data_IF_447116448208
#
_entry.id   IF_447116448208
#
_cell.length_a   1.000
_cell.length_b   1.000
_cell.length_c   1.000
_cell.angle_alpha   90.00
_cell.angle_beta   90.00
_cell.angle_gamma   90.00
#
_symmetry.space_group_name_H-M   'P 1'
#
loop_
_entity.id
_entity.type
_entity.pdbx_description
1 polymer ?
#
# COMPACT_ATOMS: atom_id res chain seq x y z
N UNK A 1 1.07 35.28 -30.48
CA UNK A 1 0.69 34.94 -29.66
C UNK A 1 0.19 33.00 -30.45
N UNK A 2 1.28 32.54 -29.60
CA UNK A 2 1.10 31.09 -30.14
C UNK A 2 0.36 30.17 -29.35
N UNK A 3 -0.31 29.54 -29.46
CA UNK A 3 -1.37 28.11 -28.68
C UNK A 3 -0.54 27.12 -28.65
N UNK A 4 -0.20 26.76 -27.57
CA UNK A 4 0.43 25.63 -26.89
C UNK A 4 -0.72 24.26 -26.95
N UNK A 5 -0.23 23.22 -27.67
CA UNK A 5 -1.11 22.16 -27.74
C UNK A 5 -0.04 21.08 -26.69
N UNK A 6 -1.43 21.07 -25.24
CA UNK A 6 -0.93 20.00 -24.44
C UNK A 6 -1.07 18.44 -25.17
N UNK A 7 -0.27 18.06 -24.75
CA UNK A 7 0.67 16.67 -25.17
C UNK A 7 -0.16 15.62 -24.42
N UNK A 8 -1.40 14.72 -24.79
CA UNK A 8 -1.97 13.64 -23.96
C UNK A 8 -1.05 12.35 -24.24
N UNK A 9 -0.42 12.20 -22.78
CA UNK A 9 0.41 10.85 -22.89
C UNK A 9 -0.54 9.64 -23.08
N UNK A 10 -0.76 9.23 -23.88
CA UNK A 10 -1.50 7.72 -23.95
C UNK A 10 -0.95 6.85 -24.12
N UNK A 11 -1.51 5.88 -22.70
CA UNK A 11 -0.58 5.05 -21.99
C UNK A 11 -0.83 3.61 -23.09
N UNK A 12 -0.32 2.92 -23.84
CA UNK A 12 -0.11 2.05 -24.79
C UNK A 12 -0.01 0.40 -23.55
N UNK A 13 -0.50 -0.50 -23.72
CA UNK A 13 -0.72 -1.81 -23.06
C UNK A 13 0.49 -2.35 -24.34
N UNK A 14 0.93 -3.67 -24.05
CA UNK A 14 2.25 -3.88 -23.94
C UNK A 14 1.80 -5.04 -25.53
N UNK A 15 0.76 -5.06 -25.96
CA UNK A 15 0.64 -5.90 -27.30
C UNK A 15 -0.02 -4.31 -28.56
N UNK A 16 -0.20 -3.11 -28.06
CA UNK A 16 -0.56 -1.98 -29.29
C UNK A 16 -1.98 -1.70 -29.12
N UNK A 17 -2.97 -2.99 -28.41
CA UNK A 17 -4.50 -2.80 -28.61
C UNK A 17 -4.52 -1.69 -27.87
N UNK A 18 -5.82 -0.26 -28.23
CA UNK A 18 -6.12 0.36 -27.60
C UNK A 18 -7.37 -0.09 -26.76
N UNK A 19 -6.82 -0.10 -25.40
CA UNK A 19 -8.06 -0.51 -24.75
C UNK A 19 -9.20 0.34 -24.46
N UNK A 20 -10.53 0.14 -24.66
CA UNK A 20 -11.66 0.90 -24.77
C UNK A 20 -12.04 0.71 -23.28
N UNK A 21 -12.31 1.35 -22.62
CA UNK A 21 -13.41 1.75 -21.39
C UNK A 21 -14.83 1.89 -21.64
N UNK A 22 -15.46 1.44 -21.09
CA UNK A 22 -17.20 1.52 -20.70
C UNK A 22 -17.55 1.94 -19.52
N UNK A 23 -18.35 2.86 -19.39
CA UNK A 23 -18.77 3.35 -18.13
C UNK A 23 -20.10 2.27 -17.54
N UNK A 24 -19.94 1.91 -16.73
CA UNK A 24 -20.97 0.87 -15.79
C UNK A 24 -22.48 1.29 -16.00
N UNK A 25 -22.45 2.68 -15.78
CA UNK A 25 -24.14 3.66 -15.52
C UNK A 25 -24.47 4.07 -16.75
N UNK A 26 -23.64 4.41 -17.38
CA UNK A 26 -23.74 4.90 -18.96
C UNK A 26 -23.75 3.82 -20.44
N UNK A 27 -23.08 3.38 -20.59
CA UNK A 27 -22.61 2.31 -21.61
C UNK A 27 -21.66 2.72 -22.43
N UNK A 28 -21.38 3.94 -22.24
CA UNK A 28 -20.77 4.77 -23.40
C UNK A 28 -19.54 4.17 -23.02
N UNK A 29 -18.41 5.02 -24.30
CA UNK A 29 -16.78 4.69 -24.32
C UNK A 29 -16.40 6.05 -22.88
N UNK A 30 -15.74 5.70 -22.13
CA UNK A 30 -14.90 6.81 -21.02
C UNK A 30 -13.40 7.25 -21.53
N UNK A 31 -13.47 8.54 -22.17
CA UNK A 31 -12.14 8.97 -22.18
C UNK A 31 -11.50 9.11 -20.55
N UNK A 32 -11.49 9.99 -19.67
CA UNK A 32 -11.22 10.36 -18.46
C UNK A 32 -11.53 9.14 -17.64
N UNK A 33 -11.28 8.18 -16.93
CA UNK A 33 -11.94 7.19 -16.43
C UNK A 33 -11.44 7.33 -15.07
N UNK A 34 -12.40 7.17 -14.07
CA UNK A 34 -12.60 6.99 -12.47
C UNK A 34 -13.13 5.62 -11.88
N UNK A 35 -12.40 5.38 -10.99
CA UNK A 35 -12.39 3.59 -10.88
C UNK A 35 -13.18 3.64 -9.64
N UNK A 36 -14.51 2.78 -9.09
CA UNK A 36 -14.70 3.25 -7.91
C UNK A 36 -13.95 1.99 -6.97
N UNK A 37 -14.29 2.81 -5.75
CA UNK A 37 -13.18 2.19 -4.76
C UNK A 37 -13.85 0.54 -4.54
N UNK A 38 -15.23 0.17 -4.74
CA UNK A 38 -15.62 -0.88 -4.19
C UNK A 38 -15.78 -1.70 -5.22
N UNK A 39 -16.66 -1.42 -6.18
CA UNK A 39 -17.15 -2.70 -7.09
C UNK A 39 -15.87 -2.69 -8.17
N UNK A 40 -14.67 -1.65 -8.33
CA UNK A 40 -14.03 -1.71 -8.75
C UNK A 40 -14.18 -1.38 -10.96
N UNK A 41 -15.49 -0.78 -11.23
CA UNK A 41 -16.21 -0.19 -12.37
C UNK A 41 -15.76 0.72 -12.59
N UNK A 42 -15.39 1.00 -14.26
CA UNK A 42 -15.45 2.41 -14.64
C UNK A 42 -16.21 2.89 -14.54
N UNK A 43 -15.93 4.61 -14.25
CA UNK A 43 -17.26 5.23 -14.68
C UNK A 43 -16.81 6.90 -15.45
N UNK A 44 -17.56 7.39 -15.64
CA UNK A 44 -17.39 9.20 -15.93
C UNK A 44 -17.57 9.51 -14.46
N UNK A 45 -17.08 10.99 -14.75
CA UNK A 45 -17.02 11.55 -13.42
C UNK A 45 -18.65 12.15 -12.76
N UNK A 46 -19.26 12.22 -13.77
CA UNK A 46 -20.59 12.31 -14.13
C UNK A 46 -21.10 11.88 -13.79
N UNK A 47 -21.11 10.41 -13.88
CA UNK A 47 -21.90 9.19 -13.84
C UNK A 47 -21.52 8.62 -12.71
N UNK A 48 -20.35 8.98 -11.05
CA UNK A 48 -20.15 8.40 -10.62
C UNK A 48 -21.16 8.33 -9.37
N UNK A 49 -21.18 9.77 -9.25
CA UNK A 49 -22.51 10.15 -8.63
C UNK A 49 -23.94 9.68 -8.94
N UNK A 50 -24.87 9.61 -10.28
CA UNK A 50 -25.67 9.40 -10.07
C UNK A 50 -25.59 7.63 -9.48
N UNK A 51 -24.37 7.03 -10.27
CA UNK A 51 -24.50 5.56 -10.00
C UNK A 51 -24.75 5.43 -8.56
N UNK A 52 -23.89 6.00 -7.86
CA UNK A 52 -23.97 5.75 -6.08
C UNK A 52 -24.70 6.25 -5.81
N UNK A 53 -26.08 6.95 -6.26
CA UNK A 53 -27.72 7.01 -5.55
C UNK A 53 -28.56 5.93 -6.05
N UNK A 54 -28.48 5.21 -7.04
CA UNK A 54 -29.01 4.01 -7.48
C UNK A 54 -28.85 2.73 -6.65
N UNK A 55 -30.25 2.55 -5.79
CA UNK A 55 -30.63 1.63 -5.09
C UNK A 55 -30.11 -0.32 -5.25
N UNK A 56 -30.53 -0.24 -6.58
CA UNK A 56 -29.75 -1.74 -7.11
C UNK A 56 -28.28 -1.97 -8.03
N UNK A 57 -27.67 -0.63 -7.61
CA UNK A 57 -25.88 -0.67 -7.75
C UNK A 57 -25.28 -1.53 -6.59
N UNK A 58 -24.88 -2.70 -7.04
CA UNK A 58 -23.56 -3.36 -5.48
C UNK A 58 -22.45 -2.19 -4.81
N UNK A 59 -23.10 -1.30 -5.43
CA UNK A 59 -21.87 -0.03 -4.91
C UNK A 59 -22.72 0.36 -3.82
N UNK A 60 -23.61 -0.39 -2.87
CA UNK A 60 -24.34 0.73 -1.73
C UNK A 60 -23.05 0.87 -1.15
N UNK A 61 -22.63 1.75 -0.58
CA UNK A 61 -21.62 2.44 -0.02
C UNK A 61 -21.10 3.33 0.47
N UNK A 62 -21.79 3.88 1.90
CA UNK A 62 -21.76 4.94 3.13
C UNK A 62 -20.61 6.02 2.35
N UNK A 63 -21.33 6.89 1.71
CA UNK A 63 -20.56 8.04 1.20
C UNK A 63 -20.97 8.89 2.62
N UNK A 64 -19.70 9.04 3.09
CA UNK A 64 -19.75 9.78 4.52
C UNK A 64 -19.89 11.23 4.04
N UNK A 65 -20.44 11.76 3.61
CA UNK A 65 -21.02 13.26 3.18
C UNK A 65 -21.39 13.68 3.83
N UNK A 66 -20.01 14.05 5.01
CA UNK A 66 -20.13 15.15 6.06
C UNK A 66 -19.07 16.40 5.51
N UNK A 67 -19.80 17.08 4.68
CA UNK A 67 -19.19 18.55 4.53
C UNK A 67 -19.72 18.45 3.05
N UNK A 68 -20.75 19.04 2.76
CA UNK A 68 -21.77 20.17 1.91
C UNK A 68 -22.99 20.71 2.41
N UNK A 69 -22.79 22.10 3.43
CA UNK A 69 -23.96 23.00 3.60
C UNK A 69 -25.32 22.31 3.31
N UNK A 70 -25.96 22.41 4.54
CA UNK A 70 -27.58 22.94 4.39
C UNK A 70 -27.58 24.60 3.78
N UNK A 71 -28.89 24.44 2.99
CA UNK A 71 -30.27 24.86 3.34
C UNK A 71 -31.24 24.21 3.19
N UNK A 72 -32.13 23.87 3.81
CA UNK A 72 -33.99 24.04 3.95
C UNK A 72 -35.22 23.84 2.26
N UNK A 73 -35.57 23.10 2.47
CA UNK A 73 -36.76 22.93 2.46
C UNK A 73 -38.02 21.47 2.38
N UNK A 74 -38.82 21.25 3.37
CA UNK A 74 -40.18 20.37 3.17
C UNK A 74 -40.66 21.44 1.97
N UNK A 75 -41.63 20.30 0.97
CA UNK A 75 -43.13 19.80 1.77
C UNK A 75 -43.01 18.32 1.25
N UNK A 76 -43.65 17.55 2.09
CA UNK A 76 -45.09 16.96 2.23
C UNK A 76 -45.48 16.11 1.53
N UNK A 77 -46.12 14.78 1.94
CA UNK A 77 -46.97 13.79 1.55
C UNK A 77 -47.69 13.64 0.11
N UNK A 78 -47.49 12.63 -0.69
CA UNK A 78 -48.39 11.65 -0.75
C UNK A 78 -48.09 10.34 -0.88
N UNK A 79 -49.88 9.41 -0.57
CA UNK A 79 -49.61 8.01 0.00
C UNK A 79 -49.74 7.08 -1.82
N UNK A 80 -49.58 6.28 -1.49
CA UNK A 80 -50.61 4.75 -2.17
C UNK A 80 -50.03 4.60 -3.60
N UNK A 81 -49.35 3.25 -3.59
CA UNK A 81 -50.42 2.07 -4.07
C UNK A 81 -49.81 0.59 -3.94
N UNK A 82 -50.10 -0.04 -3.50
CA UNK A 82 -49.78 -1.58 -3.81
C UNK A 82 -50.24 -2.18 -5.24
N UNK A 83 -49.57 -2.47 -6.16
CA UNK A 83 -49.84 -3.47 -7.27
C UNK A 83 -48.63 -4.81 -6.76
N UNK A 84 -48.76 -5.77 -6.79
CA UNK A 84 -49.30 -7.19 -7.46
C UNK A 84 -48.98 -7.41 -8.59
N UNK A 85 -48.64 -9.10 -8.65
CA UNK A 85 -48.77 -9.60 -10.26
C UNK A 85 -47.94 -9.49 -11.05
N UNK A 86 -46.89 -10.22 -11.31
CA UNK A 86 -46.89 -10.70 -12.47
C UNK A 86 -45.56 -12.32 -12.20
N UNK A 87 -46.09 -13.50 -12.84
CA UNK A 87 -44.65 -14.54 -13.15
C UNK A 87 -44.60 -14.38 -14.39
N UNK A 88 -43.71 -14.11 -15.00
CA UNK A 88 -43.68 -14.41 -16.30
C UNK A 88 -42.59 -15.57 -16.61
N UNK A 89 -42.54 -17.02 -16.46
CA UNK A 89 -42.23 -17.83 -17.89
C UNK A 89 -40.74 -18.44 -17.90
N UNK A 90 -40.75 -19.34 -17.57
CA UNK A 90 -39.14 -20.04 -18.27
C UNK A 90 -39.23 -20.16 -19.65
N UNK A 91 -38.23 -19.87 -20.09
CA UNK A 91 -37.87 -20.57 -21.71
C UNK A 91 -36.08 -20.11 -21.65
N UNK A 92 -35.27 -21.35 -21.35
CA UNK A 92 -35.09 -22.50 -22.24
C UNK A 92 -34.29 -21.37 -23.95
N UNK A 93 -32.74 -21.49 -23.32
CA UNK A 93 -31.57 -21.44 -24.81
C UNK A 93 -30.39 -21.60 -24.23
N UNK A 94 -30.18 -22.89 -24.14
CA UNK A 94 -29.00 -23.57 -25.20
C UNK A 94 -28.16 -22.73 -26.09
N UNK A 95 -27.05 -22.60 -25.93
CA UNK A 95 -25.80 -22.69 -27.13
C UNK A 95 -25.28 -21.72 -26.91
N UNK A 96 -24.27 -21.57 -26.27
CA UNK A 96 -22.24 -21.52 -26.57
C UNK A 96 -21.63 -21.90 -25.60
N UNK A 97 -21.26 -22.95 -25.05
CA UNK A 97 -19.79 -23.19 -24.35
C UNK A 97 -18.93 -22.81 -25.37
N UNK A 98 -18.09 -21.83 -25.75
CA UNK A 98 -17.12 -21.60 -26.35
C UNK A 98 -15.46 -22.10 -25.39
N UNK A 99 -15.25 -22.87 -25.28
CA UNK A 99 -14.25 -23.42 -24.83
C UNK A 99 -13.31 -22.48 -25.07
N UNK A 100 -12.73 -21.62 -24.13
CA UNK A 100 -11.38 -20.92 -23.99
C UNK A 100 -10.15 -21.73 -24.28
N UNK A 101 -9.84 -21.65 -24.95
CA UNK A 101 -8.01 -22.95 -25.07
C UNK A 101 -7.34 -22.42 -23.93
N UNK A 102 -7.39 -23.49 -23.06
CA UNK A 102 -6.36 -23.28 -21.65
C UNK A 102 -5.04 -22.70 -22.50
N UNK A 103 -4.68 -21.60 -21.67
CA UNK A 103 -3.30 -21.06 -22.66
C UNK A 103 -2.11 -21.86 -21.81
N UNK A 104 -1.53 -22.63 -22.23
CA UNK A 104 -0.36 -23.27 -21.24
C UNK A 104 0.46 -22.18 -20.82
N UNK A 105 0.02 -21.96 -19.74
CA UNK A 105 0.85 -21.43 -18.51
C UNK A 105 2.46 -21.77 -18.37
N UNK A 106 3.37 -20.86 -19.07
CA UNK A 106 4.49 -20.95 -18.80
C UNK A 106 5.29 -21.36 -17.47
N UNK A 107 5.39 -22.37 -17.50
CA UNK A 107 5.70 -22.85 -15.63
C UNK A 107 6.94 -22.04 -15.59
N UNK A 108 6.34 -20.85 -14.52
CA UNK A 108 7.75 -20.04 -14.21
C UNK A 108 8.95 -21.04 -12.95
N UNK A 109 9.88 -21.31 -13.69
CA UNK A 109 10.77 -21.82 -13.17
C UNK A 109 10.84 -21.06 -11.80
N UNK A 110 10.90 -21.67 -10.99
CA UNK A 110 10.71 -21.65 -9.27
C UNK A 110 12.21 -21.63 -9.33
N UNK A 111 12.86 -20.50 -9.26
CA UNK A 111 14.43 -20.47 -8.81
C UNK A 111 14.51 -20.89 -7.27
N UNK A 112 14.60 -22.41 -7.20
CA UNK A 112 14.87 -22.82 -5.78
C UNK A 112 16.41 -21.94 -5.27
N UNK A 113 16.06 -20.55 -4.26
CA UNK A 113 16.99 -19.98 -3.72
C UNK A 113 17.70 -20.82 -3.44
N UNK A 114 19.08 -20.62 -3.65
CA UNK A 114 20.36 -21.54 -3.09
C UNK A 114 20.37 -21.24 -1.44
N UNK A 115 20.58 -22.35 -0.82
CA UNK A 115 21.26 -22.63 0.29
C UNK A 115 22.22 -21.88 0.48
N UNK A 116 22.61 -20.76 0.18
CA UNK A 116 23.94 -20.27 0.74
C UNK A 116 24.54 -20.88 2.16
N UNK A 117 25.53 -21.41 1.84
CA UNK A 117 26.52 -21.86 3.08
C UNK A 117 27.30 -20.97 3.37
N UNK A 118 27.07 -20.80 4.47
CA UNK A 118 27.76 -19.50 5.55
C UNK A 118 29.08 -20.10 6.43
N UNK A 119 30.53 -19.70 5.99
CA UNK A 119 31.23 -20.32 6.47
C UNK A 119 31.32 -19.55 8.36
N UNK A 120 31.82 -20.39 9.34
CA UNK A 120 31.40 -20.13 10.67
C UNK A 120 32.01 -18.67 11.62
N UNK A 121 32.94 -18.10 10.87
CA UNK A 121 34.22 -17.45 11.68
C UNK A 121 33.99 -15.89 11.74
N UNK A 122 32.74 -15.21 12.18
CA UNK A 122 33.13 -13.80 12.44
C UNK A 122 31.63 -13.83 13.56
N UNK A 123 32.07 -13.74 14.85
CA UNK A 123 31.08 -13.38 15.98
C UNK A 123 30.27 -12.11 16.25
N UNK A 124 30.73 -11.22 15.10
CA UNK A 124 30.96 -9.67 16.15
C UNK A 124 29.20 -8.97 15.71
N UNK A 125 28.97 -9.46 14.34
CA UNK A 125 27.28 -8.84 13.33
C UNK A 125 26.39 -10.07 13.45
N UNK A 126 26.18 -10.84 14.59
CA UNK A 126 25.27 -11.88 14.11
C UNK A 126 24.02 -11.36 14.06
N UNK A 127 23.37 -10.62 15.45
CA UNK A 127 22.30 -10.23 15.74
C UNK A 127 21.39 -9.44 14.45
N UNK A 128 21.64 -9.29 13.23
CA UNK A 128 20.66 -8.73 12.08
C UNK A 128 20.53 -10.72 11.40
N UNK A 129 21.17 -11.51 11.33
CA UNK A 129 20.88 -12.38 10.78
C UNK A 129 19.60 -13.34 10.81
N UNK A 130 18.12 -13.51 10.47
CA UNK A 130 17.37 -14.03 10.64
C UNK A 130 17.64 -15.58 10.51
N UNK A 131 18.53 -15.90 10.42
CA UNK A 131 19.09 -17.58 10.08
C UNK A 131 19.20 -18.19 11.46
N UNK A 132 19.61 -17.51 12.17
CA UNK A 132 20.02 -18.10 13.53
C UNK A 132 18.60 -18.56 14.31
N UNK A 133 18.23 -20.46 14.61
CA UNK A 133 16.94 -20.71 15.63
C UNK A 133 16.73 -20.57 16.49
N UNK A 134 17.45 -19.64 17.62
CA UNK A 134 17.30 -18.67 18.97
C UNK A 134 16.04 -17.98 19.14
N UNK A 135 15.87 -16.75 18.16
CA UNK A 135 14.87 -15.88 17.94
C UNK A 135 14.70 -15.10 16.53
N UNK A 136 13.38 -15.89 16.03
CA UNK A 136 12.51 -15.09 14.81
C UNK A 136 12.06 -13.91 14.88
N UNK A 137 13.05 -12.92 14.76
CA UNK A 137 12.52 -11.46 14.66
C UNK A 137 11.43 -10.93 13.52
N UNK A 138 10.42 -10.10 13.53
CA UNK A 138 10.07 -9.45 12.86
C UNK A 138 10.66 -8.05 12.57
N UNK A 139 11.26 -8.32 11.38
CA UNK A 139 11.64 -6.52 11.06
C UNK A 139 10.88 -5.69 10.21
N UNK A 140 10.46 -4.39 10.31
CA UNK A 140 9.36 -2.68 10.31
C UNK A 140 10.62 -2.03 9.33
N UNK A 141 10.45 -1.63 8.36
CA UNK A 141 10.79 0.04 7.95
C UNK A 141 9.48 0.82 8.65
N UNK A 142 9.75 1.74 9.10
CA UNK A 142 8.93 3.00 9.48
C UNK A 142 8.98 4.24 8.76
N UNK A 143 8.09 5.26 8.45
CA UNK A 143 8.73 6.37 7.87
C UNK A 143 7.35 7.38 7.40
N UNK A 144 7.46 8.41 7.35
CA UNK A 144 6.51 9.53 7.64
C UNK A 144 7.11 9.65 9.05
N UNK A 145 7.88 9.36 9.86
CA UNK A 145 7.96 9.81 11.09
C UNK A 145 8.57 11.20 11.34
N UNK A 146 7.46 12.37 11.89
CA UNK A 146 8.46 13.60 12.33
C UNK A 146 9.32 13.59 12.98
N UNK A 147 10.34 14.72 12.14
CA UNK A 147 11.13 15.47 13.22
C UNK A 147 11.51 15.43 14.36
N UNK A 148 12.42 14.99 15.16
CA UNK A 148 12.52 14.89 16.63
C UNK A 148 11.87 13.53 17.38
N UNK A 149 11.07 12.89 16.67
CA UNK A 149 10.90 11.49 17.41
C UNK A 149 12.10 10.88 17.51
N UNK A 150 12.79 10.48 18.88
CA UNK A 150 13.67 9.43 18.93
C UNK A 150 13.26 8.26 19.01
N UNK A 151 14.49 7.30 19.40
CA UNK A 151 14.03 6.12 19.69
C UNK A 151 13.59 5.25 20.31
N UNK A 152 14.07 6.10 21.45
CA UNK A 152 13.55 6.01 23.13
C UNK A 152 11.73 6.18 22.92
N UNK A 153 10.99 7.29 22.62
CA UNK A 153 9.73 7.46 21.97
C UNK A 153 9.07 6.07 21.52
N UNK A 154 9.75 5.73 20.29
CA UNK A 154 9.09 4.78 19.73
C UNK A 154 9.36 3.10 20.29
N UNK A 155 10.47 3.00 21.19
CA UNK A 155 10.76 1.78 22.41
C UNK A 155 9.22 2.17 23.56
N UNK A 156 9.22 2.99 23.95
CA UNK A 156 8.13 3.75 24.85
C UNK A 156 6.91 3.45 24.45
N UNK A 157 6.81 3.95 23.39
CA UNK A 157 5.06 3.63 22.29
C UNK A 157 5.18 1.96 22.08
N UNK A 158 6.09 1.26 21.81
CA UNK A 158 6.15 -0.12 21.40
C UNK A 158 5.91 -0.49 22.69
N UNK A 159 6.44 -0.74 23.80
CA UNK A 159 6.11 -1.04 25.21
C UNK A 159 4.55 -0.89 25.68
N UNK A 160 4.49 0.36 25.87
CA UNK A 160 2.72 0.25 26.19
C UNK A 160 1.88 0.00 25.57
N UNK A 161 1.83 -0.34 24.05
CA UNK A 161 0.72 -0.67 22.98
C UNK A 161 0.91 -2.21 23.08
N UNK A 162 2.10 -3.30 23.15
CA UNK A 162 2.17 -4.56 23.46
C UNK A 162 2.71 -4.68 24.62
N UNK A 163 2.48 -3.86 25.77
CA UNK A 163 2.27 -4.89 27.03
C UNK A 163 3.56 -5.01 26.99
N UNK A 164 4.44 -4.86 26.67
CA UNK A 164 5.82 -5.77 26.53
C UNK A 164 6.60 -5.98 28.42
N UNK A 165 6.85 -7.38 28.27
CA UNK A 165 7.71 -7.63 29.15
C UNK A 165 8.65 -7.33 29.52
N UNK A 166 9.64 -6.88 30.59
CA UNK A 166 10.80 -5.95 31.00
C UNK A 166 12.11 -6.62 30.14
N UNK A 167 11.40 -8.12 29.95
CA UNK A 167 13.00 -8.58 29.17
C UNK A 167 13.03 -8.77 27.43
N UNK A 168 11.96 -8.23 26.77
CA UNK A 168 11.98 -8.34 25.29
C UNK A 168 11.47 -6.90 24.83
N UNK A 169 12.80 -6.43 25.18
CA UNK A 169 13.02 -4.97 24.60
C UNK A 169 12.95 -4.54 22.83
N UNK A 170 12.27 -4.17 22.09
CA UNK A 170 12.51 -3.72 21.17
C UNK A 170 13.26 -2.84 20.64
N UNK A 171 14.29 -4.05 19.24
CA UNK A 171 15.20 -2.99 18.96
C UNK A 171 14.58 -2.27 17.69
N UNK A 172 15.05 -0.68 18.36
CA UNK A 172 15.00 0.53 17.14
C UNK A 172 16.65 0.93 16.86
N UNK A 173 16.08 1.05 15.50
CA UNK A 173 17.61 2.26 14.96
C UNK A 173 16.86 2.84 13.73
N UNK A 174 17.50 4.07 13.46
CA UNK A 174 17.22 5.13 13.14
C UNK A 174 17.98 5.22 11.80
N UNK A 175 17.67 5.41 10.66
CA UNK A 175 17.99 4.86 9.79
C UNK A 175 18.01 6.59 8.58
N UNK A 176 19.75 6.69 8.46
CA UNK A 176 19.80 7.85 7.73
C UNK A 176 19.08 7.58 6.00
N UNK A 177 18.18 8.00 5.05
CA UNK A 177 17.82 7.95 4.06
C UNK A 177 18.54 8.86 3.32
N UNK A 178 19.20 8.72 1.85
CA UNK A 178 19.64 9.65 1.05
C UNK A 178 18.57 10.93 0.51
N UNK A 179 17.57 10.20 0.44
CA UNK A 179 16.29 11.14 -0.42
C UNK A 179 15.53 11.48 1.28
N UNK A 180 16.82 12.37 2.24
CA UNK A 180 15.68 13.27 3.20
C UNK A 180 14.29 14.28 2.14
N UNK A 181 13.54 13.65 2.77
CA UNK A 181 12.11 14.29 2.67
C UNK A 181 12.56 15.46 3.88
N UNK A 182 12.20 16.58 3.84
CA UNK A 182 13.59 17.74 4.71
C UNK A 182 12.51 17.35 6.28
N UNK A 183 11.21 16.59 6.46
CA UNK A 183 10.93 16.35 7.59
C UNK A 183 10.20 15.18 8.12
N UNK A 184 10.99 14.44 7.38
CA UNK A 184 10.51 12.99 7.73
C UNK A 184 11.86 12.52 8.07
N UNK A 185 11.63 11.24 8.99
CA UNK A 185 12.85 10.15 9.76
C UNK A 185 12.04 8.91 9.53
N UNK A 186 12.95 7.88 9.31
CA UNK A 186 13.10 6.41 9.35
C UNK A 186 13.58 5.91 9.87
N UNK A 187 12.84 4.68 10.52
CA UNK A 187 13.28 4.02 11.58
C UNK A 187 12.74 2.29 10.94
N UNK A 188 13.90 1.51 11.40
CA UNK A 188 14.23 -0.01 11.44
C UNK A 188 13.62 -0.72 12.88
N UNK A 189 12.19 -1.65 12.92
CA UNK A 189 12.52 -2.12 13.95
C UNK A 189 12.30 -3.65 14.16
N UNK A 190 12.82 -4.05 14.82
CA UNK A 190 13.04 -5.60 15.16
C UNK A 190 12.21 -6.12 16.15
N UNK A 191 11.25 -6.79 16.39
CA UNK A 191 10.47 -6.78 17.56
C UNK A 191 10.51 -8.53 17.36
N UNK A 192 9.83 -9.50 18.23
CA UNK A 192 9.70 -11.21 18.34
C UNK A 192 8.29 -11.25 17.37
N UNK A 193 8.53 -12.36 16.82
CA UNK A 193 7.53 -13.02 15.80
C UNK A 193 5.95 -12.58 16.70
N UNK A 194 6.08 -13.11 18.13
CA UNK A 194 4.96 -12.88 18.63
C UNK A 194 4.09 -12.21 18.26
N UNK A 195 4.34 -10.96 18.22
CA UNK A 195 3.74 -9.68 18.09
C UNK A 195 3.49 -8.96 16.71
N UNK A 196 3.58 -10.17 15.47
CA UNK A 196 3.72 -10.17 14.37
C UNK A 196 2.35 -9.45 14.03
N UNK A 197 1.25 -10.37 13.96
CA UNK A 197 -0.20 -10.17 13.87
C UNK A 197 -0.51 -8.56 14.11
N UNK A 198 -0.15 -7.73 15.34
CA UNK A 198 -0.88 -7.05 16.01
C UNK A 198 0.04 -5.44 15.06
N UNK A 199 1.47 -5.53 15.22
CA UNK A 199 1.94 -4.48 14.42
C UNK A 199 1.96 -4.38 13.13
N UNK A 200 1.21 -5.68 12.34
CA UNK A 200 0.83 -5.81 11.08
C UNK A 200 -0.44 -4.59 10.82
N UNK A 201 -1.22 -4.72 11.81
CA UNK A 201 -2.94 -4.18 11.77
C UNK A 201 -2.40 -2.61 11.19
N UNK A 202 -3.74 -2.06 10.70
CA UNK A 202 -3.07 -0.36 9.84
C UNK A 202 -3.68 0.42 11.27
N UNK A 203 -4.52 -0.04 12.11
CA UNK A 203 -4.47 0.67 13.87
C UNK A 203 -3.62 0.48 14.81
N UNK A 204 -2.53 -0.45 14.57
CA UNK A 204 -1.78 -0.07 15.99
C UNK A 204 -0.54 1.15 15.42
N UNK A 205 -0.46 1.89 14.14
CA UNK A 205 0.59 3.01 14.04
C UNK A 205 -0.55 3.79 14.28
N UNK A 206 0.05 5.64 14.28
CA UNK A 206 -0.60 6.42 14.63
C UNK A 206 -0.62 6.84 13.01
N UNK A 207 -1.82 7.47 13.12
CA UNK A 207 -2.05 8.26 11.60
C UNK A 207 -0.78 8.70 11.18
N UNK A 208 -0.51 8.91 9.73
CA UNK A 208 0.70 9.69 9.11
C UNK A 208 1.58 8.71 9.19
N UNK A 209 1.90 7.82 9.90
CA UNK A 209 2.77 7.03 9.82
C UNK A 209 2.76 5.70 8.96
N UNK A 210 4.05 5.52 7.86
CA UNK A 210 3.89 4.79 7.02
C UNK A 210 4.62 3.38 7.67
N UNK A 211 4.30 2.46 7.32
CA UNK A 211 5.42 1.45 7.65
C UNK A 211 5.09 0.00 6.74
N UNK A 212 6.09 -0.73 6.32
CA UNK A 212 6.37 -2.04 5.27
C UNK A 212 7.01 -3.04 6.35
N UNK A 213 6.96 -4.11 5.42
CA UNK A 213 7.77 -5.28 5.94
C UNK A 213 9.36 -4.95 5.50
N UNK A 214 10.30 -4.80 6.50
CA UNK A 214 11.86 -4.78 6.31
C UNK A 214 12.42 -6.11 5.03
N UNK A 215 12.97 -5.38 4.08
CA UNK A 215 13.46 -6.58 2.80
C UNK A 215 15.26 -6.31 3.33
N UNK A 216 15.60 -7.28 3.72
CA UNK A 216 16.70 -7.92 4.04
C UNK A 216 17.64 -7.95 2.56
N UNK A 217 17.04 -8.53 1.33
CA UNK A 217 17.46 -8.93 0.08
C UNK A 217 18.08 -7.65 -0.95
N UNK A 218 18.02 -5.87 -0.03
CA UNK A 218 18.10 -5.19 -1.03
C UNK A 218 19.91 -5.15 -0.39
N UNK A 219 20.92 -5.68 -1.34
CA UNK A 219 22.10 -5.56 -0.65
C UNK A 219 23.21 -5.07 0.25
N UNK A 220 24.17 -6.01 0.45
CA UNK A 220 25.08 -5.90 1.28
C UNK A 220 26.32 -4.80 1.30
N UNK A 221 25.31 -3.63 0.35
CA UNK A 221 26.27 -2.73 -0.61
C UNK A 221 25.75 -1.36 0.05
N UNK A 222 24.27 -1.01 0.45
CA UNK A 222 23.43 0.17 0.90
C UNK A 222 23.73 0.62 2.31
N UNK A 223 23.61 -0.51 3.09
CA UNK A 223 23.67 0.00 4.52
C UNK A 223 25.02 0.26 5.19
N UNK A 224 26.00 -0.58 4.50
CA UNK A 224 27.31 -0.19 4.81
C UNK A 224 27.99 1.15 4.53
N UNK A 225 27.59 1.57 3.04
CA UNK A 225 28.18 3.15 2.33
C UNK A 225 27.77 4.09 3.81
N UNK A 226 26.71 3.64 4.13
CA UNK A 226 26.09 5.01 5.13
C UNK A 226 27.31 5.11 6.10
N UNK A 227 27.64 4.37 6.91
CA UNK A 227 29.08 4.06 7.78
C UNK A 227 30.02 4.69 7.26
N UNK A 228 30.69 4.44 6.36
CA UNK A 228 32.02 4.11 5.73
C UNK A 228 31.68 5.74 5.69
N UNK A 229 31.14 6.68 4.86
CA UNK A 229 31.03 8.40 4.68
C UNK A 229 31.45 8.86 6.12
N UNK A 230 30.66 8.73 7.32
CA UNK A 230 31.04 9.34 8.82
C UNK A 230 32.44 9.46 9.11
N UNK A 231 33.58 8.19 8.49
CA UNK A 231 34.53 8.63 8.72
C UNK A 231 35.51 8.94 7.38
N UNK A 232 35.25 9.33 6.35
CA UNK A 232 35.88 10.38 5.17
C UNK A 232 35.77 11.40 6.03
N UNK A 233 34.27 12.29 6.17
CA UNK A 233 34.28 13.65 6.06
C UNK A 233 35.00 14.00 7.63
N UNK A 234 35.93 12.87 8.44
CA UNK A 234 36.57 13.46 9.75
C UNK A 234 37.96 13.77 9.38
N UNK A 235 38.81 13.00 7.99
CA UNK A 235 40.23 12.30 8.12
C UNK A 235 40.19 14.36 6.63
N UNK A 236 38.82 14.96 6.67
CA UNK A 236 38.99 16.24 5.61
C UNK A 236 39.05 17.63 6.46
N UNK A 237 39.07 17.36 7.71
CA UNK A 237 39.39 18.37 8.84
C UNK A 237 40.26 18.34 9.68
N UNK A 238 41.23 17.40 9.94
CA UNK A 238 42.58 17.30 10.03
C UNK A 238 43.74 17.86 9.43
N UNK A 239 43.26 18.07 8.31
CA UNK A 239 44.24 18.94 7.22
C UNK A 239 44.79 20.44 7.48
N UNK A 240 45.40 20.52 8.75
CA UNK A 240 45.61 22.51 8.39
C UNK A 240 46.87 22.45 7.63
N UNK A 241 46.81 23.56 6.45
CA UNK A 241 47.76 24.32 5.95
C UNK A 241 48.89 25.02 7.04
N UNK A 242 49.97 24.38 6.78
CA UNK A 242 51.29 25.63 7.51
C UNK A 242 51.35 25.90 6.36
#
# INVERSE_FOLDING_TARGET
MAASEDEVELRLDKCGKKIEFKCAHCGKKVVDKVQCGKCLENFHPSCLGQAACRKDAICQGNVNVKDINNPKKLPTVVENKQTNILELDKNKEESNSMEVPWRKVVSRRIRTIGTAQTTANNEINTAFQGRNNGNKKVWLFLSRIKTGVTEEIIKTYLNEKLELSAQETPIVKKINTFHKMEDNECFQIGLDIKYRDQVYECTFWPSGVAFARFKFNYDNNQVNNSLANTNLQRELTNRQPN
#
